data_IF_799659238073
#
_entry.id   IF_799659238073
#
_cell.length_a   1.000
_cell.length_b   1.000
_cell.length_c   1.000
_cell.angle_alpha   90.00
_cell.angle_beta   90.00
_cell.angle_gamma   90.00
#
_symmetry.space_group_name_H-M   'P 1'
#
loop_
_entity.id
_entity.type
_entity.pdbx_description
1 polymer ?
#
# COMPACT_ATOMS: atom_id res chain seq x y z
N UNK A 1 -19.81 -9.91 -30.73
CA UNK A 1 -20.45 -9.17 -31.25
C UNK A 1 -20.87 -8.89 -32.57
N UNK A 2 -19.52 -8.09 -33.23
CA UNK A 2 -19.62 -7.96 -34.82
C UNK A 2 -19.67 -9.59 -35.56
N UNK A 3 -18.72 -10.61 -35.20
CA UNK A 3 -18.64 -11.76 -35.77
C UNK A 3 -20.11 -12.68 -35.83
N UNK A 4 -20.92 -12.52 -34.83
CA UNK A 4 -22.26 -12.85 -34.50
C UNK A 4 -23.47 -12.39 -35.51
N UNK A 5 -23.04 -10.74 -35.22
CA UNK A 5 -23.79 -10.39 -36.72
C UNK A 5 -24.12 -10.58 -38.11
N UNK A 6 -21.93 -10.90 -38.29
CA UNK A 6 -22.05 -11.43 -39.59
C UNK A 6 -22.46 -13.08 -39.82
N UNK A 7 -22.25 -13.48 -39.14
CA UNK A 7 -23.16 -15.57 -39.02
C UNK A 7 -24.61 -15.19 -39.09
N UNK A 8 -24.89 -13.92 -38.60
CA UNK A 8 -26.58 -14.08 -38.55
C UNK A 8 -27.00 -15.00 -37.34
N UNK A 9 -26.08 -15.22 -36.11
CA UNK A 9 -26.82 -15.45 -34.69
C UNK A 9 -26.92 -14.68 -33.92
N UNK A 10 -27.30 -15.02 -32.91
CA UNK A 10 -28.16 -13.82 -31.88
C UNK A 10 -26.63 -14.10 -31.03
N UNK A 11 -26.26 -13.27 -30.38
CA UNK A 11 -25.19 -12.73 -29.86
C UNK A 11 -25.34 -13.06 -27.88
N UNK A 12 -24.57 -14.45 -27.81
CA UNK A 12 -24.74 -14.60 -26.13
C UNK A 12 -23.25 -13.82 -25.64
N UNK A 13 -23.38 -13.39 -24.47
CA UNK A 13 -22.68 -12.78 -24.01
C UNK A 13 -21.28 -13.53 -23.12
N UNK A 14 -22.05 -14.83 -22.62
CA UNK A 14 -21.40 -16.12 -21.68
C UNK A 14 -20.76 -16.65 -22.49
N UNK A 15 -21.21 -17.20 -23.66
CA UNK A 15 -20.29 -17.94 -24.91
C UNK A 15 -19.55 -17.07 -25.59
N UNK A 16 -19.32 -15.51 -25.91
CA UNK A 16 -18.33 -14.99 -26.45
C UNK A 16 -17.18 -15.02 -25.37
N UNK A 17 -17.71 -14.68 -24.07
CA UNK A 17 -16.48 -14.67 -23.36
C UNK A 17 -16.12 -16.25 -22.73
N UNK A 18 -16.83 -17.47 -22.84
CA UNK A 18 -15.99 -18.58 -22.77
C UNK A 18 -14.72 -19.15 -24.32
N UNK A 19 -15.17 -18.03 -25.29
CA UNK A 19 -14.91 -18.49 -26.49
C UNK A 19 -13.19 -17.28 -26.78
N UNK A 20 -13.64 -15.76 -26.09
CA UNK A 20 -12.27 -15.35 -25.48
C UNK A 20 -11.35 -16.18 -24.96
N UNK A 21 -11.77 -16.47 -23.58
CA UNK A 21 -10.77 -17.25 -22.57
C UNK A 21 -10.20 -18.04 -23.49
N UNK A 22 -11.29 -18.84 -23.91
CA UNK A 22 -10.27 -20.30 -24.53
C UNK A 22 -9.50 -19.88 -25.61
N UNK A 23 -9.21 -18.77 -26.61
CA UNK A 23 -8.62 -18.69 -27.44
C UNK A 23 -7.17 -17.73 -26.81
N UNK A 24 -7.44 -17.21 -24.98
CA UNK A 24 -6.21 -16.52 -25.07
C UNK A 24 -5.51 -17.79 -24.29
N UNK A 25 -6.21 -18.55 -23.66
CA UNK A 25 -5.44 -19.94 -23.27
C UNK A 25 -4.69 -20.92 -24.03
N UNK A 26 -5.34 -20.92 -24.87
CA UNK A 26 -4.41 -21.78 -25.97
C UNK A 26 -3.64 -21.24 -26.80
N UNK A 27 -3.12 -19.55 -26.55
CA UNK A 27 -1.65 -18.63 -27.36
C UNK A 27 -0.95 -19.08 -26.41
N UNK A 28 -1.71 -19.24 -24.82
CA UNK A 28 -0.87 -19.16 -23.47
C UNK A 28 -1.62 -19.26 -22.48
N UNK A 29 -1.49 -20.55 -21.95
CA UNK A 29 -1.58 -21.21 -20.64
C UNK A 29 -1.57 -20.52 -19.91
N UNK A 30 -0.29 -20.08 -19.61
CA UNK A 30 0.10 -19.14 -18.32
C UNK A 30 -0.40 -18.00 -18.25
N UNK A 31 -1.47 -17.55 -18.77
CA UNK A 31 -2.27 -16.03 -19.15
C UNK A 31 -3.34 -16.02 -17.80
N UNK A 32 -3.52 -17.81 -17.59
CA UNK A 32 -4.44 -17.53 -16.12
C UNK A 32 -4.19 -16.92 -15.14
N UNK A 33 -2.63 -17.15 -14.76
CA UNK A 33 -2.12 -16.47 -13.48
C UNK A 33 -1.37 -14.91 -14.18
N UNK A 34 -1.75 -14.28 -15.14
CA UNK A 34 -1.61 -12.96 -14.77
C UNK A 34 -2.79 -12.19 -14.05
N UNK A 35 -2.23 -10.98 -13.60
CA UNK A 35 -3.36 -10.17 -12.86
C UNK A 35 -4.25 -9.41 -13.91
N UNK A 36 -4.21 -8.89 -14.76
CA UNK A 36 -5.01 -8.62 -16.13
C UNK A 36 -6.06 -9.34 -16.91
N UNK A 37 -5.47 -11.06 -16.78
CA UNK A 37 -6.25 -11.84 -17.13
C UNK A 37 -7.80 -11.91 -16.38
N UNK A 38 -6.68 -12.50 -14.84
CA UNK A 38 -8.17 -12.43 -14.15
C UNK A 38 -8.97 -11.47 -13.54
N UNK A 39 -8.12 -9.95 -13.39
CA UNK A 39 -9.82 -8.88 -13.17
C UNK A 39 -10.12 -8.98 -14.60
N UNK A 40 -9.83 -9.13 -15.72
CA UNK A 40 -10.90 -8.63 -16.77
C UNK A 40 -11.86 -9.83 -17.33
N UNK A 41 -11.39 -11.46 -16.84
CA UNK A 41 -12.07 -11.92 -17.21
C UNK A 41 -13.15 -12.30 -15.78
N UNK A 42 -13.06 -11.97 -14.44
CA UNK A 42 -13.70 -11.56 -13.12
C UNK A 42 -14.67 -10.59 -13.50
N UNK A 43 -14.09 -9.40 -14.06
CA UNK A 43 -15.36 -7.70 -13.91
C UNK A 43 -16.41 -8.27 -14.70
N UNK A 44 -15.74 -9.32 -16.04
CA UNK A 44 -17.30 -9.60 -17.00
C UNK A 44 -18.05 -10.68 -17.02
N UNK A 45 -17.29 -11.46 -16.16
CA UNK A 45 -17.93 -12.53 -15.39
C UNK A 45 -19.27 -11.91 -14.49
N UNK A 46 -18.70 -11.66 -13.26
CA UNK A 46 -19.06 -10.50 -13.01
C UNK A 46 -20.29 -9.84 -13.07
N UNK A 47 -20.21 -9.22 -14.27
CA UNK A 47 -21.25 -8.35 -14.55
C UNK A 47 -22.11 -9.20 -15.38
N UNK A 48 -22.01 -9.99 -16.12
CA UNK A 48 -22.89 -10.92 -16.98
C UNK A 48 -24.03 -11.92 -15.79
N UNK A 49 -23.14 -11.84 -14.69
CA UNK A 49 -24.10 -12.97 -13.86
C UNK A 49 -24.85 -12.33 -12.75
N UNK A 50 -24.63 -10.69 -12.52
CA UNK A 50 -24.83 -10.20 -11.38
C UNK A 50 -25.81 -8.84 -11.62
N UNK A 51 -25.08 -7.87 -12.98
CA UNK A 51 -25.96 -6.59 -12.85
C UNK A 51 -27.03 -6.65 -13.37
N UNK A 52 -27.59 -7.43 -14.44
CA UNK A 52 -29.29 -7.43 -14.89
C UNK A 52 -29.71 -7.96 -13.34
N UNK A 53 -29.02 -8.72 -12.35
CA UNK A 53 -30.24 -9.19 -11.09
C UNK A 53 -30.86 -7.58 -10.15
N UNK A 54 -29.41 -7.32 -10.09
CA UNK A 54 -29.29 -5.96 -9.39
C UNK A 54 -30.22 -4.89 -9.80
N UNK A 55 -29.78 -4.81 -11.34
CA UNK A 55 -30.90 -3.08 -12.22
C UNK A 55 -32.19 -3.52 -12.10
N UNK A 56 -32.31 -4.87 -12.11
CA UNK A 56 -34.13 -4.85 -12.24
C UNK A 56 -34.59 -4.87 -10.91
N UNK A 57 -33.82 -5.55 -9.50
CA UNK A 57 -34.07 -4.98 -8.68
C UNK A 57 -34.66 -3.68 -7.90
N UNK A 58 -33.71 -2.52 -8.59
CA UNK A 58 -33.73 -1.61 -8.81
C UNK A 58 -35.35 -0.92 -9.34
N UNK A 59 -35.69 -1.11 -10.54
CA UNK A 59 -36.11 -0.97 -11.33
C UNK A 59 -37.42 -1.32 -10.89
N UNK A 60 -37.95 -2.21 -9.98
CA UNK A 60 -39.31 -2.57 -9.55
C UNK A 60 -39.57 -2.29 -8.64
N UNK A 61 -38.26 -1.67 -7.50
CA UNK A 61 -38.71 -0.92 -6.08
C UNK A 61 -38.86 0.15 -6.58
N UNK A 62 -37.98 0.88 -7.01
CA UNK A 62 -37.22 2.70 -7.07
C UNK A 62 -38.02 3.46 -8.35
N UNK A 63 -38.40 2.93 -9.48
CA UNK A 63 -38.27 3.58 -10.72
C UNK A 63 -40.07 4.40 -10.72
N UNK A 64 -39.57 5.77 -11.23
CA UNK A 64 -40.67 6.89 -10.89
C UNK A 64 -41.60 6.69 -12.24
N UNK A 65 -43.05 7.16 -12.15
CA UNK A 65 -43.74 7.40 -13.20
C UNK A 65 -43.24 8.51 -14.34
N UNK A 66 -42.43 9.48 -13.92
CA UNK A 66 -42.28 10.39 -15.05
C UNK A 66 -41.00 9.81 -15.60
N UNK A 67 -40.88 10.33 -16.95
CA UNK A 67 -40.42 9.76 -18.52
C UNK A 67 -38.86 10.58 -17.94
N UNK A 68 -38.82 11.55 -17.62
CA UNK A 68 -37.47 11.95 -17.29
C UNK A 68 -36.59 11.45 -16.66
N UNK A 69 -37.44 11.60 -15.03
CA UNK A 69 -36.55 11.16 -14.18
C UNK A 69 -36.26 9.67 -13.90
N UNK A 70 -36.99 8.60 -14.84
CA UNK A 70 -37.23 7.28 -15.15
C UNK A 70 -35.60 7.02 -16.16
N UNK A 71 -35.58 7.91 -17.29
CA UNK A 71 -34.16 7.99 -17.74
C UNK A 71 -32.95 8.02 -17.31
N UNK A 72 -32.87 9.37 -16.28
CA UNK A 72 -31.95 9.35 -15.26
C UNK A 72 -31.65 8.50 -14.46
N UNK A 73 -33.03 8.27 -13.42
CA UNK A 73 -32.55 6.48 -13.00
C UNK A 73 -32.38 6.05 -13.74
N UNK A 74 -32.78 5.51 -14.52
CA UNK A 74 -32.06 4.27 -15.16
C UNK A 74 -30.72 4.24 -15.50
N UNK A 75 -30.07 5.40 -16.04
CA UNK A 75 -28.50 5.52 -15.96
C UNK A 75 -28.12 5.37 -14.98
N UNK A 76 -28.33 5.71 -13.78
CA UNK A 76 -27.69 5.82 -12.44
C UNK A 76 -27.64 4.20 -12.17
N UNK A 77 -28.94 3.74 -12.16
CA UNK A 77 -29.10 1.97 -11.86
C UNK A 77 -28.66 1.15 -12.54
N UNK A 78 -28.22 1.40 -13.87
CA UNK A 78 -27.31 0.92 -15.06
C UNK A 78 -25.83 0.88 -14.58
N UNK A 79 -25.26 1.90 -14.49
CA UNK A 79 -24.46 2.27 -14.11
C UNK A 79 -23.59 1.51 -12.33
N UNK A 80 -24.32 1.96 -11.79
CA UNK A 80 -24.29 1.10 -10.27
C UNK A 80 -24.65 -0.38 -10.70
N UNK A 81 -25.07 -0.86 -11.06
CA UNK A 81 -25.22 -2.58 -10.80
C UNK A 81 -24.50 -2.79 -11.75
N UNK A 82 -24.08 -2.50 -13.27
CA UNK A 82 -22.67 -2.78 -13.66
C UNK A 82 -21.23 -2.95 -12.92
N UNK A 83 -21.52 -1.68 -12.47
CA UNK A 83 -19.77 -1.44 -11.30
C UNK A 83 -19.88 -2.27 -10.14
N UNK A 84 -21.39 -2.90 -9.01
CA UNK A 84 -21.18 -4.04 -8.24
C UNK A 84 -21.35 -5.29 -9.12
N UNK A 85 -21.83 -5.51 -10.41
CA UNK A 85 -21.83 -6.59 -10.74
C UNK A 85 -20.17 -6.77 -10.79
N UNK A 86 -19.55 -6.17 -11.30
CA UNK A 86 -17.63 -5.97 -11.55
C UNK A 86 -17.11 -6.30 -10.83
N UNK A 87 -17.43 -5.62 -9.60
CA UNK A 87 -16.84 -5.79 -8.42
C UNK A 87 -16.68 -6.87 -7.53
N UNK A 88 -17.83 -7.59 -7.96
CA UNK A 88 -17.55 -8.82 -7.03
C UNK A 88 -16.27 -9.88 -7.14
N UNK A 89 -16.03 -10.12 -8.33
CA UNK A 89 -14.67 -10.70 -8.18
C UNK A 89 -13.84 -9.80 -8.30
N UNK A 90 -13.43 -8.32 -8.80
CA UNK A 90 -12.73 -7.37 -8.72
C UNK A 90 -11.89 -7.07 -7.34
N UNK A 91 -13.13 -6.91 -6.65
CA UNK A 91 -12.86 -6.28 -5.21
C UNK A 91 -11.49 -7.28 -4.51
N UNK A 92 -12.05 -8.90 -4.40
CA UNK A 92 -11.23 -9.55 -4.05
C UNK A 92 -9.88 -10.29 -4.32
N UNK A 93 -9.92 -9.93 -5.95
CA UNK A 93 -8.62 -9.80 -6.84
C UNK A 93 -7.61 -8.64 -6.21
N UNK A 94 -8.33 -6.99 -6.14
CA UNK A 94 -7.52 -5.94 -5.76
C UNK A 94 -6.93 -6.21 -4.39
N UNK A 95 -8.03 -6.33 -3.54
CA UNK A 95 -7.31 -7.07 -2.37
C UNK A 95 -5.90 -7.85 -1.85
N UNK A 96 -6.29 -8.82 -2.71
CA UNK A 96 -5.53 -10.18 -2.35
C UNK A 96 -3.85 -9.47 -3.09
N UNK A 97 -4.28 -9.06 -4.32
CA UNK A 97 -2.60 -8.82 -4.89
C UNK A 97 -2.38 -6.85 -5.01
N UNK A 98 -3.14 -6.61 -4.54
CA UNK A 98 -2.80 -4.95 -4.41
C UNK A 98 -3.24 -4.78 -2.54
N UNK A 99 -3.00 -5.12 -1.72
CA UNK A 99 -3.52 -4.69 -0.34
C UNK A 99 -4.50 -3.98 -0.50
N UNK A 100 -5.20 -3.58 -1.55
CA UNK A 100 -6.59 -2.42 -0.77
C UNK A 100 -7.69 -2.94 -1.85
N UNK A 101 -8.44 -2.17 -1.34
CA UNK A 101 -10.25 -1.92 -1.80
C UNK A 101 -10.27 -0.26 -1.77
N UNK A 102 -10.64 -0.30 -2.95
CA UNK A 102 -11.33 0.92 -3.11
C UNK A 102 -12.76 1.64 -2.72
N UNK A 103 -13.02 2.25 -1.10
CA UNK A 103 -14.50 2.73 -1.33
C UNK A 103 -15.72 3.57 -2.22
N UNK A 104 -14.56 4.67 -2.56
CA UNK A 104 -15.34 5.18 -3.62
C UNK A 104 -15.22 5.01 -4.92
N UNK A 105 -14.76 4.41 -5.37
CA UNK A 105 -14.44 3.57 -6.66
C UNK A 105 -16.04 3.30 -7.59
N UNK A 106 -17.16 3.27 -6.52
CA UNK A 106 -18.44 3.30 -7.28
C UNK A 106 -18.55 4.73 -7.54
N UNK A 107 -18.08 6.10 -6.80
CA UNK A 107 -18.24 7.18 -6.86
C UNK A 107 -17.67 7.99 -8.16
N UNK A 108 -16.74 7.14 -8.28
CA UNK A 108 -15.37 7.76 -9.12
C UNK A 108 -16.04 7.01 -10.66
N UNK A 109 -16.31 5.95 -11.05
CA UNK A 109 -16.98 5.23 -12.05
C UNK A 109 -18.71 5.83 -12.79
N UNK A 110 -19.35 6.29 -11.31
CA UNK A 110 -20.47 6.80 -12.01
C UNK A 110 -20.32 8.65 -12.36
N UNK A 111 -19.44 8.91 -11.54
CA UNK A 111 -19.21 10.75 -12.64
C UNK A 111 -18.08 10.10 -13.36
N UNK A 112 -17.12 9.65 -13.70
CA UNK A 112 -15.79 9.10 -14.75
C UNK A 112 -16.00 8.74 -15.65
N UNK A 113 -16.39 7.75 -15.93
CA UNK A 113 -16.76 6.69 -16.96
C UNK A 113 -17.34 6.95 -18.53
N UNK A 114 -18.67 8.04 -18.24
CA UNK A 114 -18.93 8.66 -19.29
C UNK A 114 -18.09 9.67 -19.67
N UNK A 115 -17.16 10.11 -19.31
CA UNK A 115 -16.16 10.96 -19.94
C UNK A 115 -14.96 10.15 -20.33
N UNK A 116 -14.54 8.90 -19.71
CA UNK A 116 -13.80 8.07 -20.16
C UNK A 116 -14.36 7.30 -21.73
N UNK A 117 -15.48 6.95 -21.92
CA UNK A 117 -15.69 6.82 -22.49
C UNK A 117 -15.96 7.71 -24.01
N UNK A 118 -16.16 8.90 -23.68
CA UNK A 118 -16.57 9.70 -24.85
C UNK A 118 -14.79 10.71 -25.24
N UNK A 119 -13.49 10.43 -24.54
CA UNK A 119 -12.74 10.00 -24.45
C UNK A 119 -11.38 9.05 -25.32
N UNK A 120 -12.51 7.78 -25.44
CA UNK A 120 -11.91 7.20 -26.40
C UNK A 120 -12.49 7.14 -27.33
N UNK A 121 -13.63 7.68 -27.95
CA UNK A 121 -14.04 7.73 -29.07
C UNK A 121 -13.45 9.21 -29.54
N UNK A 122 -12.69 10.49 -28.84
CA UNK A 122 -12.53 11.42 -28.97
C UNK A 122 -11.09 11.11 -29.51
N UNK A 123 -9.95 10.09 -28.76
CA UNK A 123 -9.02 9.78 -29.35
C UNK A 123 -8.89 9.53 -30.67
N UNK A 124 -9.83 8.34 -31.01
CA UNK A 124 -9.90 7.56 -32.41
C UNK A 124 -10.25 8.55 -33.46
N UNK A 125 -11.03 9.34 -33.26
CA UNK A 125 -11.42 10.85 -33.70
C UNK A 125 -10.07 11.88 -34.26
N UNK A 126 -9.61 12.18 -33.01
CA UNK A 126 -8.52 13.00 -33.32
C UNK A 126 -7.04 12.19 -34.15
N UNK A 127 -6.77 11.25 -33.86
CA UNK A 127 -5.91 10.37 -34.80
C UNK A 127 -6.89 10.07 -36.34
N UNK A 128 -7.79 9.78 -36.70
CA UNK A 128 -8.62 9.97 -38.08
C UNK A 128 -8.70 11.34 -38.97
N UNK A 129 -8.77 12.37 -37.97
CA UNK A 129 -8.76 13.63 -38.75
C UNK A 129 -7.30 14.36 -38.61
N UNK A 130 -6.45 13.62 -37.68
CA UNK A 130 -4.68 14.26 -38.02
C UNK A 130 -4.32 13.84 -39.05
N UNK A 131 -4.37 12.53 -39.70
CA UNK A 131 -4.48 11.66 -40.71
C UNK A 131 -4.84 12.27 -42.12
N UNK A 132 -5.91 12.91 -42.10
CA UNK A 132 -6.79 14.37 -43.02
C UNK A 132 -5.86 14.93 -43.26
N UNK A 133 -5.94 16.10 -42.00
CA UNK A 133 -5.73 17.53 -41.53
C UNK A 133 -5.11 17.43 -40.59
N UNK A 134 -3.75 17.79 -40.45
CA UNK A 134 -2.95 17.77 -38.99
C UNK A 134 -3.80 18.77 -37.68
N UNK A 135 -4.32 20.12 -38.12
CA UNK A 135 -4.88 20.93 -37.47
C UNK A 135 -6.41 20.80 -36.86
N UNK A 136 -6.93 20.15 -37.91
CA UNK A 136 -8.43 19.17 -37.50
C UNK A 136 -8.23 18.30 -36.50
N UNK A 137 -7.21 17.92 -36.46
CA UNK A 137 -6.96 16.59 -35.03
C UNK A 137 -6.11 17.25 -34.02
N UNK A 138 -5.56 18.26 -34.27
CA UNK A 138 -5.22 18.85 -33.21
C UNK A 138 -5.96 19.31 -32.02
N UNK A 139 -7.50 20.27 -33.19
CA UNK A 139 -8.57 20.80 -32.35
C UNK A 139 -9.04 19.34 -31.72
N UNK A 140 -9.42 18.45 -32.18
CA UNK A 140 -10.24 17.54 -31.68
C UNK A 140 -9.64 16.38 -30.46
N UNK A 141 -8.27 16.45 -30.65
CA UNK A 141 -7.26 16.29 -29.62
C UNK A 141 -7.41 16.76 -27.95
N UNK A 142 -7.52 18.78 -28.44
CA UNK A 142 -7.69 19.64 -27.29
C UNK A 142 -9.16 19.53 -26.83
N UNK A 143 -10.44 19.13 -27.37
CA UNK A 143 -11.30 18.88 -26.80
C UNK A 143 -11.18 17.45 -25.71
N UNK A 144 -10.84 16.12 -26.51
CA UNK A 144 -10.39 15.18 -25.88
C UNK A 144 -9.10 15.51 -24.47
N UNK A 145 -8.39 16.10 -24.71
CA UNK A 145 -7.69 16.29 -23.72
C UNK A 145 -8.10 17.52 -22.29
N UNK A 146 -9.51 17.44 -22.43
CA UNK A 146 -10.44 18.13 -21.62
C UNK A 146 -10.95 17.28 -20.37
N UNK A 147 -11.59 16.46 -21.22
CA UNK A 147 -12.29 15.40 -20.80
C UNK A 147 -11.29 13.97 -19.85
N UNK A 148 -10.27 13.97 -20.48
CA UNK A 148 -8.86 13.79 -19.54
C UNK A 148 -8.10 14.08 -18.02
N UNK A 149 -8.46 15.64 -18.53
CA UNK A 149 -8.14 16.41 -17.49
C UNK A 149 -9.39 16.57 -16.26
N UNK A 150 -10.76 16.31 -16.62
CA UNK A 150 -11.65 16.04 -16.14
C UNK A 150 -11.42 15.21 -14.93
N UNK A 151 -11.60 13.73 -15.62
CA UNK A 151 -11.21 12.35 -15.18
C UNK A 151 -10.10 12.30 -13.88
N UNK A 152 -9.09 12.84 -14.63
CA UNK A 152 -7.72 12.61 -13.92
C UNK A 152 -7.74 13.57 -12.26
N UNK A 153 -8.60 15.19 -12.30
CA UNK A 153 -8.82 16.05 -11.49
C UNK A 153 -10.21 15.52 -10.38
N UNK A 154 -11.00 14.59 -11.21
CA UNK A 154 -12.15 13.60 -10.21
C UNK A 154 -11.38 12.65 -9.31
N UNK A 155 -10.54 12.39 -10.06
CA UNK A 155 -9.54 10.93 -9.37
C UNK A 155 -8.88 11.39 -7.95
N UNK A 156 -8.01 12.60 -8.61
CA UNK A 156 -7.87 13.13 -7.48
C UNK A 156 -8.07 14.08 -6.48
N UNK A 157 -9.32 14.40 -6.42
CA UNK A 157 -10.25 14.98 -5.76
C UNK A 157 -10.34 13.83 -5.17
N UNK A 158 -11.11 12.87 -5.44
CA UNK A 158 -11.73 11.21 -4.78
C UNK A 158 -10.47 10.73 -3.83
N UNK A 159 -9.90 10.64 -4.67
CA UNK A 159 -8.66 9.90 -3.93
C UNK A 159 -8.20 10.51 -2.42
N UNK A 160 -8.01 11.83 -2.38
CA UNK A 160 -7.65 12.88 -1.17
C UNK A 160 -8.45 12.59 -0.10
N UNK A 161 -9.67 11.73 -0.13
CA UNK A 161 -10.43 11.40 0.75
C UNK A 161 -9.85 10.26 1.67
N UNK A 162 -9.93 10.93 3.46
CA UNK A 162 -8.92 9.34 4.26
C UNK A 162 -9.17 8.09 3.97
N UNK A 163 -10.59 8.16 3.85
CA UNK A 163 -11.52 6.39 3.56
C UNK A 163 -11.14 6.11 2.36
N UNK A 164 -10.86 6.45 1.17
CA UNK A 164 -10.57 6.33 -0.25
C UNK A 164 -10.54 4.95 -0.48
N UNK A 165 -9.70 4.28 0.27
CA UNK A 165 -9.08 2.86 0.27
C UNK A 165 -9.36 2.17 1.68
N UNK A 166 -9.58 1.25 1.80
CA UNK A 166 -9.32 0.16 3.01
C UNK A 166 -8.49 -0.70 2.72
N UNK A 167 -7.26 -0.96 3.27
CA UNK A 167 -5.86 -1.81 3.24
C UNK A 167 -5.92 -3.16 4.11
N UNK A 168 -6.04 -3.90 3.11
CA UNK A 168 -6.31 -5.55 3.30
C UNK A 168 -5.54 -6.36 4.27
N UNK A 169 -4.07 -6.04 3.97
CA UNK A 169 -3.05 -6.46 4.92
C UNK A 169 -3.43 -7.34 6.51
N UNK A 170 -4.33 -6.26 7.01
CA UNK A 170 -4.62 -7.05 8.56
C UNK A 170 -5.07 -8.18 8.58
N UNK A 171 -5.32 -9.16 9.79
CA UNK A 171 -5.72 -9.97 9.48
C UNK A 171 -7.39 -9.70 9.66
N UNK A 172 -7.88 -9.00 10.63
CA UNK A 172 -9.09 -8.91 10.64
C UNK A 172 -10.03 -8.42 9.35
N UNK A 173 -9.26 -7.83 7.98
CA UNK A 173 -9.79 -7.71 6.65
C UNK A 173 -9.46 -8.79 5.96
N UNK A 174 -8.81 -9.44 6.17
CA UNK A 174 -8.51 -10.81 5.48
C UNK A 174 -9.62 -11.99 5.83
N UNK A 175 -9.72 -11.44 7.23
CA UNK A 175 -11.00 -12.57 8.04
C UNK A 175 -12.63 -12.21 6.82
N UNK A 176 -12.61 -10.90 7.28
CA UNK A 176 -13.63 -10.31 6.85
C UNK A 176 -14.09 -10.63 4.71
N UNK A 177 -12.46 -10.73 4.21
CA UNK A 177 -13.18 -11.31 2.73
C UNK A 177 -13.33 -12.36 2.80
N UNK A 178 -13.14 -13.42 3.53
CA UNK A 178 -13.15 -15.05 3.77
C UNK A 178 -14.55 -14.78 4.24
N UNK A 179 -15.32 -14.09 4.69
CA UNK A 179 -16.78 -13.35 5.42
C UNK A 179 -17.57 -13.20 4.24
N UNK A 180 -17.35 -12.86 3.55
CA UNK A 180 -17.75 -12.07 2.45
C UNK A 180 -17.81 -12.67 1.14
N UNK A 181 -16.69 -13.88 0.85
CA UNK A 181 -17.02 -15.02 -0.19
C UNK A 181 -17.85 -15.68 0.30
N UNK A 182 -17.85 -16.48 1.75
CA UNK A 182 -18.83 -17.66 2.65
C UNK A 182 -20.29 -17.22 1.77
N UNK A 183 -20.80 -15.47 2.12
CA UNK A 183 -21.72 -14.70 2.05
C UNK A 183 -22.21 -14.88 0.83
N UNK A 184 -21.52 -14.59 0.04
CA UNK A 184 -21.70 -14.38 -1.68
C UNK A 184 -22.13 -16.06 -1.71
N UNK A 185 -21.53 -17.05 -1.55
CA UNK A 185 -21.71 -18.28 -2.05
C UNK A 185 -23.45 -18.67 -0.98
N UNK A 186 -23.58 -18.08 -0.10
CA UNK A 186 -24.58 -18.60 0.13
C UNK A 186 -25.81 -17.54 -0.38
N UNK A 187 -25.66 -16.54 -0.48
CA UNK A 187 -26.40 -15.25 -1.59
C UNK A 187 -27.00 -16.53 -3.13
N UNK A 188 -25.66 -16.51 -3.33
CA UNK A 188 -25.66 -17.81 -4.77
C UNK A 188 -26.69 -18.65 -4.82
N UNK A 189 -26.26 -19.54 -3.15
CA UNK A 189 -27.42 -20.73 -3.31
C UNK A 189 -28.69 -20.10 -2.80
N UNK A 190 -29.32 -19.51 -1.77
CA UNK A 190 -30.43 -19.28 -1.65
C UNK A 190 -31.19 -18.29 -2.27
N UNK A 191 -30.36 -17.46 -3.25
CA UNK A 191 -30.76 -16.08 -4.22
C UNK A 191 -32.01 -14.90 -3.61
N UNK A 192 -32.13 -14.91 -2.32
CA UNK A 192 -32.84 -13.78 -1.37
C UNK A 192 -32.24 -12.89 -1.00
N UNK A 193 -33.44 -12.08 -0.68
CA UNK A 193 -32.79 -10.89 0.60
C UNK A 193 -31.34 -10.49 0.60
N UNK A 194 -31.10 -9.84 -1.35
CA UNK A 194 -29.71 -9.24 -1.19
C UNK A 194 -29.19 -8.13 -0.32
N UNK A 195 -30.26 -7.51 -0.15
CA UNK A 195 -29.85 -6.46 0.76
C UNK A 195 -29.35 -6.56 2.35
N UNK A 196 -29.72 -7.77 2.82
CA UNK A 196 -29.55 -8.41 4.03
C UNK A 196 -28.19 -8.92 3.68
N UNK A 197 -27.77 -9.53 2.92
CA UNK A 197 -26.30 -9.95 3.04
C UNK A 197 -25.50 -8.53 2.74
N UNK A 198 -25.61 -7.81 1.65
CA UNK A 198 -24.71 -6.68 1.63
C UNK A 198 -24.92 -5.51 2.74
N UNK A 199 -25.60 -5.89 3.85
CA UNK A 199 -25.66 -5.14 4.91
C UNK A 199 -24.68 -5.82 6.01
N UNK A 200 -24.62 -7.06 5.95
CA UNK A 200 -24.32 -7.87 7.13
C UNK A 200 -22.17 -7.91 6.25
N UNK A 201 -22.22 -7.67 4.97
CA UNK A 201 -20.95 -7.63 4.26
C UNK A 201 -20.17 -6.45 4.80
N UNK A 202 -21.09 -5.19 4.46
CA UNK A 202 -20.65 -3.76 4.87
C UNK A 202 -20.41 -3.66 6.58
N UNK A 203 -21.67 -3.96 7.43
CA UNK A 203 -20.99 -4.65 8.69
C UNK A 203 -20.06 -5.17 9.45
N UNK A 204 -19.91 -6.49 8.58
CA UNK A 204 -18.58 -6.78 9.14
C UNK A 204 -17.62 -6.38 8.55
N UNK A 205 -17.32 -5.44 7.44
CA UNK A 205 -16.21 -4.22 6.98
C UNK A 205 -15.99 -3.73 8.16
N UNK A 206 -17.10 -2.86 8.36
CA UNK A 206 -17.46 -2.02 9.62
C UNK A 206 -16.43 -2.21 11.00
N UNK A 207 -16.89 -3.20 11.26
CA UNK A 207 -16.01 -3.94 12.35
C UNK A 207 -14.56 -4.60 12.18
N UNK A 208 -14.25 -5.43 11.16
CA UNK A 208 -12.85 -5.59 11.11
C UNK A 208 -12.29 -3.84 10.86
N UNK A 209 -12.32 -2.97 9.96
CA UNK A 209 -11.81 -1.89 10.13
C UNK A 209 -11.69 -1.31 11.63
N UNK A 210 -12.31 -1.13 12.25
CA UNK A 210 -12.68 -0.83 13.75
C UNK A 210 -11.65 -1.69 14.51
N UNK A 211 -11.28 -2.59 14.49
CA UNK A 211 -10.93 -3.98 14.95
C UNK A 211 -8.85 -3.24 14.30
N UNK A 212 -8.83 -3.52 13.18
CA UNK A 212 -7.52 -3.08 13.21
C UNK A 212 -6.98 -1.93 13.42
N UNK A 213 -8.08 -0.29 13.44
CA UNK A 213 -7.55 0.41 14.35
C UNK A 213 -7.32 1.02 15.71
N UNK A 214 -8.37 -0.14 16.00
CA UNK A 214 -8.18 -0.33 17.51
C UNK A 214 -6.88 -0.95 18.20
N UNK A 215 -6.79 -2.65 17.80
CA UNK A 215 -5.73 -3.30 17.94
C UNK A 215 -4.65 -2.05 18.80
N UNK A 216 -3.93 -1.47 17.81
CA UNK A 216 -2.48 -0.82 18.03
C UNK A 216 -2.89 0.12 19.24
N UNK A 217 -3.96 0.55 19.76
CA UNK A 217 -4.23 1.72 20.82
C UNK A 217 -3.66 0.87 22.27
N UNK A 218 -4.05 -0.48 22.33
CA UNK A 218 -4.18 -1.61 23.18
C UNK A 218 -2.63 -2.06 23.68
N UNK A 219 -1.42 -1.53 22.79
CA UNK A 219 -0.52 -1.87 22.73
C UNK A 219 0.59 -0.84 23.10
N UNK A 220 1.51 -0.93 24.31
CA UNK A 220 2.62 0.17 24.91
C UNK A 220 3.54 0.95 23.73
N UNK A 221 3.74 0.17 23.03
CA UNK A 221 4.77 0.28 21.89
C UNK A 221 4.67 -0.35 20.84
N UNK A 222 4.74 0.26 19.72
CA UNK A 222 4.97 -1.35 18.20
C UNK A 222 6.42 -0.77 17.73
N UNK A 223 7.18 -1.51 17.37
CA UNK A 223 7.93 -1.55 16.14
C UNK A 223 8.04 -2.38 15.17
N UNK A 224 7.73 -1.39 14.08
CA UNK A 224 7.34 -2.26 12.78
C UNK A 224 8.79 -2.23 11.57
N UNK A 225 9.39 -2.94 11.42
CA UNK A 225 10.19 -2.78 9.85
C UNK A 225 9.36 -3.57 8.87
N UNK A 226 9.61 -2.45 7.94
CA UNK A 226 8.84 -2.94 6.34
C UNK A 226 9.67 -3.55 5.92
N UNK A 227 9.22 -4.45 5.10
CA UNK A 227 9.82 -5.02 4.06
C UNK A 227 9.59 -3.84 2.78
N UNK A 228 10.65 -3.54 2.22
CA UNK A 228 11.19 -2.42 1.20
C UNK A 228 11.60 -2.83 0.53
N UNK A 229 11.99 -3.99 0.22
CA UNK A 229 13.03 -4.45 -0.79
C UNK A 229 14.47 -3.86 0.51
N UNK A 230 15.48 -3.96 -1.06
CA UNK A 230 16.62 -3.19 -0.50
C UNK A 230 16.66 -1.70 0.38
N UNK A 231 17.03 -1.54 1.39
CA UNK A 231 16.31 -0.07 2.33
C UNK A 231 16.13 -0.53 3.51
N UNK A 232 15.72 0.72 4.00
CA UNK A 232 15.14 0.83 5.55
C UNK A 232 14.03 1.79 5.71
N UNK A 233 13.09 1.69 6.10
CA UNK A 233 11.83 1.83 6.48
C UNK A 233 10.95 1.24 7.63
N UNK A 234 11.52 2.24 9.24
CA UNK A 234 11.09 1.34 10.29
C UNK A 234 9.73 2.54 10.86
N UNK A 235 8.44 1.90 11.59
CA UNK A 235 7.65 2.77 12.09
C UNK A 235 7.69 2.47 13.64
N UNK A 236 7.92 3.71 14.64
CA UNK A 236 8.19 3.88 16.11
C UNK A 236 6.77 4.26 16.29
N UNK A 237 6.11 3.48 17.23
CA UNK A 237 4.68 4.12 17.81
C UNK A 237 4.80 3.68 19.64
N UNK A 238 4.18 4.80 19.91
CA UNK A 238 4.30 4.46 21.38
C UNK A 238 3.64 5.93 22.25
N UNK A 239 2.52 5.62 22.96
CA UNK A 239 1.78 6.50 23.51
C UNK A 239 0.99 7.69 22.96
N UNK A 240 0.54 6.90 21.62
CA UNK A 240 -0.70 7.62 20.34
C UNK A 240 0.14 8.31 19.69
N UNK A 241 1.12 8.26 19.68
CA UNK A 241 2.26 8.97 18.71
C UNK A 241 2.81 8.16 17.41
N UNK A 242 3.50 8.58 16.42
CA UNK A 242 4.06 7.78 15.24
C UNK A 242 5.42 8.72 14.67
N UNK A 243 6.34 7.79 14.69
CA UNK A 243 7.50 8.27 13.99
C UNK A 243 8.41 7.14 12.73
N UNK A 244 8.56 7.88 12.39
CA UNK A 244 9.67 6.87 10.72
C UNK A 244 10.77 7.24 11.11
N UNK A 245 11.86 6.20 11.00
CA UNK A 245 13.16 6.41 11.03
C UNK A 245 13.39 5.50 9.60
N UNK A 246 13.98 6.45 8.48
CA UNK A 246 14.10 6.19 7.14
C UNK A 246 13.38 6.16 6.03
N UNK A 247 12.50 6.59 5.27
CA UNK A 247 11.69 5.64 3.96
C UNK A 247 12.18 5.56 2.65
N UNK A 248 13.38 4.85 2.91
CA UNK A 248 13.99 3.97 1.87
C UNK A 248 13.80 2.80 1.28
N UNK A 249 13.62 2.12 -0.18
CA UNK A 249 13.89 0.88 -0.80
C UNK A 249 14.46 0.94 -1.88
N UNK A 250 13.63 -0.46 -2.27
CA UNK A 250 14.82 -0.89 -3.63
C UNK A 250 13.98 -0.02 -4.75
N UNK A 251 13.04 1.17 -4.40
CA UNK A 251 12.74 1.75 -5.65
C UNK A 251 12.00 2.88 -4.28
N UNK A 252 11.89 4.08 -4.68
CA UNK A 252 10.95 5.24 -3.32
C UNK A 252 9.85 5.39 -3.84
N UNK A 253 8.82 4.46 -4.52
CA UNK A 253 7.60 4.00 -5.21
C UNK A 253 7.36 3.36 -4.00
N UNK A 254 8.20 1.97 -4.12
CA UNK A 254 7.84 0.74 -3.03
C UNK A 254 8.20 0.93 -1.58
N UNK A 255 9.29 2.06 -1.33
CA UNK A 255 8.93 2.27 0.34
C UNK A 255 7.61 3.16 0.96
N UNK A 256 7.55 4.24 0.08
CA UNK A 256 6.77 4.86 0.20
C UNK A 256 4.61 4.49 0.13
N UNK A 257 4.86 3.52 -0.72
CA UNK A 257 3.72 2.89 -0.71
C UNK A 257 3.41 1.62 0.47
N UNK A 258 4.76 1.17 0.80
CA UNK A 258 4.77 0.40 1.88
C UNK A 258 4.61 0.85 3.69
N UNK A 259 5.15 2.26 3.69
CA UNK A 259 4.57 2.92 4.92
C UNK A 259 3.62 3.49 4.59
N UNK A 260 2.37 3.87 3.55
CA UNK A 260 1.23 4.14 3.77
C UNK A 260 0.09 2.92 3.94
N UNK A 261 0.30 2.02 3.12
CA UNK A 261 0.14 0.94 3.42
C UNK A 261 -0.29 0.35 4.71
N UNK A 262 1.19 0.38 5.40
CA UNK A 262 0.97 -0.07 6.62
C UNK A 262 0.20 1.06 7.81
N UNK A 263 0.78 2.07 7.67
CA UNK A 263 -0.18 3.65 8.35
C UNK A 263 -1.36 3.40 8.18
N UNK A 264 -1.83 3.36 7.05
CA UNK A 264 -3.78 3.04 6.78
C UNK A 264 -4.03 2.38 7.09
N UNK A 265 -3.72 0.95 7.12
CA UNK A 265 -4.04 -0.33 7.69
C UNK A 265 -4.61 -0.66 9.06
N UNK A 266 -3.44 0.62 10.17
CA UNK A 266 -3.28 0.94 11.65
C UNK A 266 -4.25 1.58 11.79
N UNK A 267 -4.71 2.86 10.85
CA UNK A 267 -5.45 3.79 11.27
C UNK A 267 -4.85 5.30 11.28
N UNK A 268 -3.39 5.33 11.08
CA UNK A 268 -2.19 6.36 11.02
C UNK A 268 -2.57 7.35 9.67
N UNK A 269 -3.22 8.54 9.73
CA UNK A 269 -3.15 9.51 8.89
C UNK A 269 -2.27 10.52 8.74
N UNK A 270 -1.39 10.40 10.05
CA UNK A 270 -0.37 11.70 9.87
C UNK A 270 0.49 10.94 10.42
N UNK A 271 1.87 11.28 10.44
CA UNK A 271 3.04 10.77 11.63
C UNK A 271 3.45 11.88 12.15
N UNK A 272 4.19 11.62 13.22
CA UNK A 272 4.32 13.10 14.26
C UNK A 272 5.97 13.53 13.94
N UNK A 273 6.99 12.75 13.36
CA UNK A 273 8.07 12.92 12.65
C UNK A 273 8.64 11.74 11.90
N UNK A 274 9.41 12.27 11.15
CA UNK A 274 10.04 11.73 10.39
C UNK A 274 11.66 11.77 10.42
N UNK A 275 12.59 10.89 10.83
CA UNK A 275 14.05 10.38 10.78
C UNK A 275 14.75 10.21 9.71
N UNK A 276 15.25 11.07 9.12
CA UNK A 276 16.48 10.27 7.60
C UNK A 276 17.57 10.04 8.40
N UNK A 277 18.31 8.92 8.83
CA UNK A 277 19.33 8.98 8.85
C UNK A 277 20.48 9.21 8.15
N UNK A 278 20.66 8.98 6.53
CA UNK A 278 21.82 9.47 6.11
C UNK A 278 21.25 9.64 4.15
N UNK A 279 21.72 10.41 3.59
CA UNK A 279 21.04 10.84 2.51
C UNK A 279 21.00 9.57 1.65
N UNK A 280 22.13 8.17 1.31
CA UNK A 280 21.41 7.39 0.54
C UNK A 280 20.15 6.55 0.12
N UNK A 281 20.14 6.45 -1.20
CA UNK A 281 18.55 6.52 -1.96
C UNK A 281 17.87 5.46 -0.90
N UNK A 282 18.52 4.31 -0.86
CA UNK A 282 17.97 3.02 0.17
C UNK A 282 17.38 4.00 1.34
N UNK A 283 17.35 4.83 1.75
CA UNK A 283 17.22 5.47 3.04
C UNK A 283 15.91 6.39 2.74
N UNK A 284 16.28 7.17 1.87
CA UNK A 284 15.83 8.41 1.63
C UNK A 284 14.57 8.69 0.36
N UNK A 285 14.79 7.83 -0.81
CA UNK A 285 13.88 8.00 -2.13
C UNK A 285 12.79 7.85 -2.37
N UNK A 286 12.06 7.08 -0.56
CA UNK A 286 10.66 7.15 -0.79
C UNK A 286 10.08 8.53 -0.07
N UNK A 287 10.80 9.35 0.78
CA UNK A 287 10.74 10.20 2.01
C UNK A 287 10.20 11.39 1.34
N UNK A 288 9.92 12.08 0.20
CA UNK A 288 10.22 13.28 -0.59
C UNK A 288 8.05 12.47 -1.39
N UNK A 289 8.11 11.53 -1.69
CA UNK A 289 6.66 11.07 -1.92
C UNK A 289 5.89 10.44 -1.20
N UNK A 290 6.33 10.44 0.18
CA UNK A 290 5.58 10.35 1.69
C UNK A 290 4.83 11.60 1.81
N UNK A 291 5.70 12.46 1.73
CA UNK A 291 5.52 13.64 2.27
C UNK A 291 4.26 14.33 1.12
N UNK A 292 4.56 14.26 0.51
CA UNK A 292 3.68 14.48 -0.73
C UNK A 292 1.98 14.16 -0.35
N UNK A 293 2.22 12.55 0.22
CA UNK A 293 0.99 11.83 0.39
C UNK A 293 0.29 12.22 1.42
N UNK A 294 1.39 12.57 2.66
CA UNK A 294 0.66 11.84 4.00
C UNK A 294 1.26 13.16 4.78
N UNK A 295 0.41 13.90 5.83
CA UNK A 295 0.85 15.04 6.73
C UNK A 295 1.93 14.26 7.31
N UNK A 296 2.95 15.14 7.41
CA UNK A 296 4.48 14.67 8.19
C UNK A 296 4.77 15.92 9.24
N UNK A 297 5.26 15.43 10.30
CA UNK A 297 5.42 16.59 11.24
C UNK A 297 6.68 17.04 10.87
N UNK A 298 7.23 17.03 12.04
CA UNK A 298 8.78 17.93 12.09
C UNK A 298 10.13 16.62 11.52
N UNK A 299 10.49 17.33 10.43
CA UNK A 299 11.33 15.91 9.92
C UNK A 299 13.03 16.55 10.54
N UNK A 300 13.90 15.19 10.69
CA UNK A 300 15.08 15.47 11.42
C UNK A 300 16.23 14.81 10.93
N UNK A 301 17.03 15.27 10.66
CA UNK A 301 18.32 14.66 9.50
C UNK A 301 19.20 15.32 9.34
N UNK A 302 20.56 15.11 8.65
CA UNK A 302 21.86 15.46 8.55
C UNK A 302 22.09 16.84 7.49
N UNK A 303 20.76 16.73 6.66
CA UNK A 303 20.68 17.78 6.03
C UNK A 303 18.84 17.69 5.14
N UNK A 304 18.70 18.61 4.82
CA UNK A 304 17.56 19.25 3.96
C UNK A 304 16.19 19.06 4.73
N UNK A 305 16.29 18.92 6.43
CA UNK A 305 15.24 18.55 7.40
C UNK A 305 15.07 20.31 8.00
N UNK A 306 13.76 19.98 8.88
CA UNK A 306 13.06 20.71 9.88
C UNK A 306 14.89 21.45 10.74
N UNK A 307 14.79 20.11 10.97
CA UNK A 307 15.98 19.76 12.26
C UNK A 307 16.94 19.03 12.25
N UNK A 308 18.03 19.64 11.77
CA UNK A 308 19.54 19.01 11.75
C UNK A 308 19.91 18.64 12.89
N UNK A 309 20.26 17.54 13.03
CA UNK A 309 20.80 16.89 14.25
C UNK A 309 22.53 17.05 13.70
N UNK A 310 23.01 17.39 14.70
CA UNK A 310 24.75 18.10 14.84
C UNK A 310 25.14 17.82 16.16
N UNK A 311 24.08 17.69 17.11
CA UNK A 311 24.12 16.81 18.72
C UNK A 311 23.48 15.97 18.80
N UNK A 312 23.38 15.39 19.77
CA UNK A 312 22.51 14.23 20.71
C UNK A 312 21.31 15.01 21.33
N UNK A 313 19.92 14.39 20.25
CA UNK A 313 19.00 15.32 20.59
C UNK A 313 17.93 14.45 21.20
N UNK A 314 16.95 14.84 21.99
CA UNK A 314 16.22 14.05 22.50
C UNK A 314 14.41 14.23 22.35
N UNK A 315 13.34 13.42 22.05
CA UNK A 315 12.14 13.19 21.81
C UNK A 315 11.69 12.92 22.73
N UNK A 316 10.79 13.26 24.04
CA UNK A 316 10.58 13.09 24.75
C UNK A 316 8.94 13.11 24.99
N UNK A 317 7.81 12.13 25.24
CA UNK A 317 6.87 12.27 24.98
C UNK A 317 6.35 10.80 26.16
N UNK A 318 5.11 11.33 27.08
CA UNK A 318 4.73 10.50 28.07
C UNK A 318 5.93 9.73 28.71
N UNK A 319 6.20 8.39 28.72
CA UNK A 319 7.12 7.46 28.76
C UNK A 319 7.80 6.90 27.95
N UNK A 320 7.91 7.44 27.09
CA UNK A 320 8.61 7.51 25.45
C UNK A 320 9.60 8.32 25.69
N UNK A 321 10.61 7.86 25.13
CA UNK A 321 12.29 8.48 24.37
C UNK A 321 12.80 8.03 23.37
N UNK A 322 12.52 8.72 22.32
CA UNK A 322 13.92 9.00 20.93
C UNK A 322 15.06 9.81 21.48
N UNK A 323 16.09 9.10 21.27
CA UNK A 323 17.09 9.70 21.19
C UNK A 323 17.96 9.52 20.04
N UNK A 324 18.42 11.30 19.44
CA UNK A 324 18.76 11.06 17.97
C UNK A 324 20.73 10.85 18.20
N UNK A 325 21.15 10.42 17.77
CA UNK A 325 22.81 10.62 17.83
C UNK A 325 23.32 11.04 16.68
N UNK A 326 24.51 11.85 17.03
CA UNK A 326 24.38 12.33 15.26
C UNK A 326 26.00 11.03 14.97
N UNK A 327 26.04 11.01 13.64
CA UNK A 327 26.98 10.03 13.03
C UNK A 327 28.66 11.13 13.36
N UNK A 328 29.33 10.74 12.74
CA UNK A 328 30.76 11.20 13.07
C UNK A 328 31.04 12.23 11.97
N UNK A 329 31.94 13.41 12.23
CA UNK A 329 32.01 14.98 12.08
C UNK A 329 32.60 14.39 10.51
N UNK A 330 33.67 13.72 10.39
CA UNK A 330 34.01 13.55 9.27
C UNK A 330 34.45 12.03 8.38
N UNK A 331 33.91 11.67 7.65
CA UNK A 331 33.97 10.54 6.14
C UNK A 331 32.76 10.12 5.57
N UNK A 332 32.53 9.28 5.25
CA UNK A 332 31.30 8.60 4.51
C UNK A 332 30.43 9.22 4.92
N UNK A 333 28.79 8.96 4.06
CA UNK A 333 27.77 8.97 4.41
C UNK A 333 27.30 7.86 5.54
N UNK A 334 27.91 6.75 5.13
CA UNK A 334 27.47 5.67 6.32
C UNK A 334 27.83 6.42 7.30
N UNK A 335 29.37 6.86 8.03
CA UNK A 335 29.83 6.96 8.86
C UNK A 335 29.12 8.29 9.43
N UNK A 336 28.24 9.40 9.10
CA UNK A 336 27.68 10.14 9.06
C UNK A 336 26.52 9.80 9.76
N UNK A 337 26.31 8.13 9.29
CA UNK A 337 24.58 8.21 9.83
C UNK A 337 23.93 8.52 10.69
N UNK A 338 23.17 8.80 11.31
CA UNK A 338 22.53 9.15 12.69
C UNK A 338 22.02 7.98 13.06
N UNK A 339 22.09 7.59 14.29
CA UNK A 339 21.23 6.72 14.74
C UNK A 339 20.52 6.90 15.84
N UNK A 340 19.41 5.97 16.37
CA UNK A 340 18.22 6.26 16.92
C UNK A 340 17.75 4.98 18.00
N UNK A 341 17.99 5.14 19.31
CA UNK A 341 17.41 5.03 20.29
C UNK A 341 16.19 5.16 20.94
N UNK A 342 15.27 4.36 20.50
CA UNK A 342 13.54 4.24 20.90
C UNK A 342 13.54 3.52 22.06
N UNK A 343 13.36 4.29 23.24
CA UNK A 343 12.97 3.83 24.88
C UNK A 343 11.36 3.61 25.03
N UNK A 344 10.41 2.67 24.77
CA UNK A 344 9.30 2.99 25.35
C UNK A 344 9.07 2.56 26.86
N UNK A 345 9.12 3.07 27.64
CA UNK A 345 9.22 2.21 29.16
C UNK A 345 10.49 2.32 29.55
N UNK A 346 10.63 0.74 30.22
CA UNK A 346 11.74 -0.03 30.37
C UNK A 346 12.28 -0.86 29.02
N UNK A 347 12.35 -0.49 27.79
CA UNK A 347 12.43 -1.37 26.49
C UNK A 347 13.31 -0.17 26.00
N UNK A 348 14.49 -0.79 25.39
CA UNK A 348 15.19 0.07 24.58
C UNK A 348 15.59 -1.03 23.05
N UNK A 349 15.71 -0.59 22.21
CA UNK A 349 15.37 -0.50 20.42
C UNK A 349 16.57 0.45 19.94
N UNK A 350 17.61 -0.08 19.28
CA UNK A 350 18.58 1.04 18.72
C UNK A 350 18.27 0.81 16.81
N UNK A 351 18.26 1.55 16.43
CA UNK A 351 18.66 1.42 14.78
C UNK A 351 19.46 2.45 14.76
N UNK A 352 20.92 2.13 13.93
CA UNK A 352 21.45 2.34 13.55
C UNK A 352 21.92 3.23 11.85
N UNK A 353 20.74 2.95 11.39
CA UNK A 353 21.06 3.03 10.13
C UNK A 353 22.35 2.45 9.28
N UNK A 354 23.28 3.30 8.62
CA UNK A 354 23.88 2.41 7.91
C UNK A 354 26.07 2.86 8.44
N UNK A 355 25.24 2.85 10.16
CA UNK A 355 26.62 3.19 10.67
C UNK A 355 27.62 1.81 10.49
N UNK A 356 29.15 2.51 10.47
CA UNK A 356 29.96 1.52 10.66
C UNK A 356 30.55 1.41 12.11
N UNK A 357 31.68 0.06 12.13
CA UNK A 357 31.87 -0.16 13.25
C UNK A 357 32.92 1.17 14.12
N UNK A 358 33.32 1.85 13.29
CA UNK A 358 33.71 3.28 13.74
C UNK A 358 33.24 3.86 14.67
N UNK A 359 31.64 4.27 13.99
CA UNK A 359 30.16 5.12 14.18
C UNK A 359 29.32 4.18 15.86
N UNK A 360 29.74 2.79 15.49
CA UNK A 360 28.86 1.74 16.89
C UNK A 360 29.87 2.13 18.15
N UNK A 361 31.17 2.09 17.73
CA UNK A 361 31.87 2.39 18.22
C UNK A 361 31.74 3.67 19.38
N UNK A 362 31.65 4.62 18.85
CA UNK A 362 31.58 5.68 19.38
C UNK A 362 30.05 6.38 19.78
N UNK A 363 29.33 5.33 19.51
CA UNK A 363 27.87 5.02 20.06
C UNK A 363 27.78 4.57 21.34
N UNK A 364 28.62 3.20 21.60
CA UNK A 364 28.91 2.51 22.76
C UNK A 364 30.05 3.68 23.86
N UNK A 365 30.57 4.14 23.85
CA UNK A 365 31.37 5.60 24.18
C UNK A 365 30.48 6.23 24.70
N UNK A 366 29.31 6.40 24.14
CA UNK A 366 28.20 7.99 24.33
C UNK A 366 27.24 7.28 25.43
N UNK A 367 27.31 5.79 25.62
CA UNK A 367 26.52 5.35 26.64
C UNK A 367 25.71 4.34 26.44
N UNK A 368 25.18 3.54 26.05
CA UNK A 368 24.14 2.53 25.39
C UNK A 368 23.50 1.98 26.56
N UNK A 369 22.10 1.74 26.77
CA UNK A 369 21.81 0.39 27.58
C UNK A 369 21.87 -1.08 27.01
N UNK A 370 21.90 -2.13 27.88
CA UNK A 370 21.44 -3.19 27.02
C UNK A 370 19.71 -3.29 25.95
N UNK A 371 20.41 -3.76 25.42
CA UNK A 371 18.99 -3.65 24.39
C UNK A 371 18.05 -5.04 24.39
N UNK A 372 16.86 -4.61 24.18
CA UNK A 372 16.13 -5.68 23.60
C UNK A 372 16.16 -6.00 22.08
N UNK A 373 16.11 -5.37 21.00
CA UNK A 373 16.35 -5.27 20.00
C UNK A 373 17.18 -3.87 19.08
N UNK A 374 17.94 -4.66 18.45
CA UNK A 374 18.71 -4.17 17.12
C UNK A 374 18.32 -4.23 16.35
N UNK A 375 18.24 -3.29 15.57
CA UNK A 375 17.76 -3.21 13.74
C UNK A 375 19.23 -2.60 13.23
N UNK A 376 19.59 -3.86 12.89
CA UNK A 376 20.85 -4.32 12.47
C UNK A 376 21.51 -2.89 11.25
N UNK A 377 22.98 -2.19 11.73
CA UNK A 377 23.10 -1.54 10.72
C UNK A 377 23.40 -2.14 8.81
N UNK A 378 23.28 -1.24 8.33
CA UNK A 378 23.82 -1.32 6.74
C UNK A 378 23.63 -2.83 5.90
N UNK A 379 22.05 -2.84 6.36
CA UNK A 379 21.43 -4.03 5.73
C UNK A 379 22.28 -5.59 6.47
N UNK A 380 22.98 -5.14 7.27
CA UNK A 380 23.65 -6.59 7.61
C UNK A 380 25.28 -6.60 6.90
N UNK A 381 25.72 -5.39 6.29
CA UNK A 381 27.26 -5.24 5.91
C UNK A 381 28.27 -5.96 6.90
N UNK A 382 29.15 -6.33 6.01
CA UNK A 382 30.36 -6.82 7.09
C UNK A 382 31.20 -5.52 8.19
N UNK A 383 30.78 -4.19 7.45
CA UNK A 383 31.46 -3.50 7.98
C UNK A 383 30.67 -2.47 9.37
N UNK A 384 29.47 -3.49 9.87
CA UNK A 384 28.38 -2.78 10.53
C UNK A 384 28.81 -4.27 11.64
N UNK A 385 27.64 -3.64 12.90
CA UNK A 385 27.36 -4.49 13.55
C UNK A 385 28.73 -5.39 14.63
N UNK A 386 29.77 -4.61 15.08
CA UNK A 386 30.89 -4.94 15.68
C UNK A 386 30.68 -5.84 17.44
N UNK A 387 32.05 -6.19 17.27
CA UNK A 387 31.85 -6.88 18.45
C UNK A 387 31.63 -5.95 19.96
N UNK A 388 32.18 -4.54 19.84
CA UNK A 388 32.22 -3.89 20.65
C UNK A 388 30.66 -3.40 20.93
N UNK A 389 29.67 -3.13 19.45
CA UNK A 389 28.29 -2.74 20.18
C UNK A 389 27.61 -4.01 20.83
N UNK A 390 27.94 -5.39 20.23
CA UNK A 390 26.91 -6.62 20.31
C UNK A 390 27.51 -6.64 22.04
N UNK A 391 28.58 -6.72 22.18
CA UNK A 391 29.25 -6.83 23.91
C UNK A 391 28.75 -5.98 24.58
N UNK A 392 28.71 -4.89 24.48
CA UNK A 392 28.07 -3.70 24.96
C UNK A 392 26.75 -3.45 25.24
N UNK A 393 26.01 -3.89 24.77
CA UNK A 393 24.74 -3.85 24.15
C UNK A 393 24.01 -5.15 24.62
N UNK A 394 23.84 -6.75 24.34
CA UNK A 394 23.86 -7.78 24.02
C UNK A 394 22.41 -7.44 24.11
N UNK A 395 22.12 -7.54 22.55
CA UNK A 395 20.58 -7.52 22.06
C UNK A 395 19.97 -8.85 22.32
N UNK A 396 18.81 -8.92 21.94
CA UNK A 396 18.09 -10.40 22.61
C UNK A 396 17.89 -10.13 21.14
N UNK A 397 17.33 -9.65 20.30
CA UNK A 397 16.89 -9.88 18.72
C UNK A 397 17.27 -8.65 17.77
N UNK A 398 17.87 -9.45 16.75
CA UNK A 398 18.50 -8.56 15.88
C UNK A 398 17.05 -8.57 14.29
N UNK A 399 17.06 -7.69 14.25
CA UNK A 399 15.88 -7.48 13.12
C UNK A 399 16.89 -6.95 11.83
N UNK A 400 17.26 -7.36 10.65
CA UNK A 400 17.94 -7.37 9.65
C UNK A 400 16.84 -6.72 8.66
N UNK A 401 16.88 -5.20 7.76
CA UNK A 401 16.09 -5.19 7.14
C UNK A 401 17.11 -5.00 5.81
N UNK A 402 16.29 -6.19 4.70
CA UNK A 402 17.29 -6.65 3.17
C UNK A 402 16.34 -6.49 2.31
N UNK A 403 17.01 -6.46 0.99
CA UNK A 403 15.84 -7.18 0.17
C UNK A 403 16.67 -8.78 -0.21
N UNK A 404 15.45 -9.36 -0.73
CA UNK A 404 15.48 -10.92 -1.36
C UNK A 404 16.58 -10.74 -2.76
N UNK A 405 17.14 -11.73 -2.84
CA UNK A 405 18.20 -11.24 -4.09
C UNK A 405 19.07 -10.29 -4.20
N UNK A 406 19.41 -9.60 -3.11
CA UNK A 406 19.71 -8.42 -3.06
C UNK A 406 21.35 -8.47 -4.20
N UNK A 407 21.75 -7.05 -4.84
CA UNK A 407 23.38 -7.39 -5.45
C UNK A 407 24.31 -7.54 -4.26
N UNK A 408 23.81 -6.60 -2.98
CA UNK A 408 25.34 -6.37 -2.66
C UNK A 408 25.66 -7.51 -1.65
N UNK A 409 24.52 -9.25 -2.23
CA UNK A 409 25.02 -10.63 -0.51
C UNK A 409 24.78 -10.10 0.91
N UNK A 410 24.10 -9.05 0.88
CA UNK A 410 23.59 -8.41 2.30
C UNK A 410 22.54 -9.42 2.37
N UNK A 411 22.31 -10.09 4.16
CA UNK A 411 23.44 -9.78 5.04
C UNK A 411 24.41 -10.67 4.92
N UNK A 412 25.78 -10.49 5.31
CA UNK A 412 27.12 -10.95 4.98
C UNK A 412 26.90 -11.85 6.20
N UNK A 413 27.44 -13.19 6.09
CA UNK A 413 27.72 -14.43 7.33
C UNK A 413 28.74 -14.00 7.91
N UNK A 414 29.58 -13.12 8.16
CA UNK A 414 30.04 -12.66 9.04
C UNK A 414 29.13 -11.91 10.21
N UNK A 415 28.06 -11.18 9.65
CA UNK A 415 27.60 -10.50 10.57
C UNK A 415 26.27 -11.81 11.50
N UNK A 416 26.20 -12.12 10.57
CA UNK A 416 24.89 -13.47 11.45
C UNK A 416 25.93 -14.64 11.96
N UNK A 417 27.14 -14.79 11.95
CA UNK A 417 27.89 -15.36 13.11
C UNK A 417 28.28 -14.88 14.02
N UNK A 418 28.69 -13.85 13.94
CA UNK A 418 28.60 -12.51 15.03
C UNK A 418 27.21 -12.32 15.92
N UNK A 419 26.11 -12.53 15.07
CA UNK A 419 25.03 -11.93 15.80
C UNK A 419 24.77 -13.43 16.99
N UNK A 420 24.98 -14.64 16.00
CA UNK A 420 24.82 -16.34 16.44
C UNK A 420 25.72 -16.33 17.58
N UNK A 421 27.06 -15.75 17.58
CA UNK A 421 28.13 -15.99 18.48
C UNK A 421 27.39 -15.02 19.85
N UNK A 422 26.87 -14.07 19.91
CA UNK A 422 26.00 -13.38 21.09
C UNK A 422 24.84 -13.96 21.43
N UNK A 423 24.32 -14.77 21.36
CA UNK A 423 23.01 -15.57 21.16
C UNK A 423 21.69 -14.96 20.53
N UNK A 424 21.94 -13.83 19.65
CA UNK A 424 20.97 -13.23 19.75
C UNK A 424 20.04 -13.74 18.03
N UNK A 425 18.63 -13.37 18.54
CA UNK A 425 17.46 -14.22 17.71
C UNK A 425 18.10 -13.33 16.36
N UNK A 426 17.63 -14.08 15.15
CA UNK A 426 17.71 -13.36 14.08
C UNK A 426 16.67 -13.33 13.28
N UNK A 427 15.82 -12.00 12.95
CA UNK A 427 14.52 -11.42 12.01
C UNK A 427 15.20 -10.95 10.40
N UNK A 428 14.73 -11.17 9.40
CA UNK A 428 14.99 -10.87 8.33
C UNK A 428 13.97 -10.54 7.49
N UNK A 429 13.66 -9.08 6.61
CA UNK A 429 13.01 -9.48 6.10
C UNK A 429 12.47 -9.54 5.25
N UNK A 430 13.65 -9.93 4.31
CA UNK A 430 13.66 -10.77 3.10
C UNK A 430 13.09 -12.09 3.07
N UNK A 431 13.00 -12.47 4.17
CA UNK A 431 12.56 -14.31 4.89
C UNK A 431 11.04 -14.20 5.15
N UNK A 432 10.65 -12.89 6.57
CA UNK A 432 9.67 -12.92 7.17
C UNK A 432 8.53 -11.93 6.89
N UNK A 433 9.44 -11.55 5.47
CA UNK A 433 8.46 -10.04 5.48
C UNK A 433 8.57 -8.52 6.30
N UNK A 434 7.49 -7.87 6.17
CA UNK A 434 7.35 -7.00 7.34
C UNK A 434 7.44 -7.58 9.24
N UNK A 435 8.17 -7.25 9.53
CA UNK A 435 8.61 -7.68 11.16
C UNK A 435 7.98 -6.56 11.82
N UNK A 436 7.05 -7.19 13.36
CA UNK A 436 6.38 -6.25 13.82
C UNK A 436 6.55 -6.75 15.42
N UNK A 437 7.24 -5.88 16.07
CA UNK A 437 7.81 -6.16 17.78
C UNK A 437 6.67 -4.96 18.42
N UNK A 438 6.00 -5.70 19.70
CA UNK A 438 4.68 -5.49 20.75
C UNK A 438 5.55 -5.23 21.96
N UNK A 439 4.97 -4.49 22.89
CA UNK A 439 4.66 -4.46 23.90
C UNK A 439 4.12 -3.78 25.09
#
# INVERSE_FOLDING_TARGET
>A
MLLAGVVHREYDPPTALAAAVLCILLGNPYAVRSLSFQLSVGSVAGILAFSQRIFRYFREKYFPKQKFARKCLAYLYGSVSVTMGASVFSVPLCALYFGEVSLIGFLTNLLGLWAVSFAFYGILLSVLLGAIWLPLGKIAAFLTSLLLRYFIALVRLLSAFPLAAVYTRSLPIALWLGFSGMLLAVFLWHRRRPVVYAGACALALAIAVAFSWLTPLGENYRVTVLDVGQGQCVVLQSAGRTYLVDCGGSTGQKSADAAMEYLYSIGIFRIDGMILTHPDADHVNGAALLTGRMPIGETYGIADTDVLITQRTEIIFADCKITIFPGLTSGTDNEKSLSVLFQPGKRAILITGDQTVAGENALVAAGLPNLDYLVVGHHGSDTSTGETLLSATRPLCAVISVGANNRYGHPDQTVLDRLAAYGCTVLRTDQNGTIIIRG
#
